data_IF_336136787718
#
_entry.id   IF_336136787718
#
_cell.length_a   1.000
_cell.length_b   1.000
_cell.length_c   1.000
_cell.angle_alpha   90.00
_cell.angle_beta   90.00
_cell.angle_gamma   90.00
#
_symmetry.space_group_name_H-M   'P 1'
#
loop_
_entity.id
_entity.type
_entity.pdbx_description
1 polymer ?
#
# COMPACT_ATOMS: atom_id res chain seq x y z
N UNK A 1 36.00 3.08 -25.70
CA UNK A 1 34.93 3.71 -25.09
C UNK A 1 33.65 4.29 -24.67
N UNK A 2 33.36 4.81 -26.06
CA UNK A 2 31.76 4.14 -26.63
C UNK A 2 30.80 3.25 -26.63
N UNK A 3 31.54 1.92 -26.57
CA UNK A 3 30.53 0.81 -26.63
C UNK A 3 30.79 0.39 -25.30
N UNK A 4 31.95 0.45 -24.40
CA UNK A 4 31.95 -0.06 -22.74
C UNK A 4 30.75 0.51 -22.47
N UNK A 5 30.76 2.17 -22.25
CA UNK A 5 29.72 2.88 -22.08
C UNK A 5 28.73 2.72 -22.33
N UNK A 6 28.07 2.01 -23.48
CA UNK A 6 27.01 1.71 -23.95
C UNK A 6 26.22 0.00 -23.30
N UNK A 7 27.63 -0.79 -22.96
CA UNK A 7 26.96 -1.70 -22.72
C UNK A 7 26.75 -1.76 -20.87
N UNK A 8 27.89 -0.91 -20.44
CA UNK A 8 27.46 -0.20 -18.65
C UNK A 8 26.48 0.15 -18.99
N UNK A 9 25.71 1.22 -19.51
CA UNK A 9 24.38 1.59 -19.26
C UNK A 9 23.42 0.65 -19.29
N UNK A 10 23.43 -0.61 -20.52
CA UNK A 10 22.68 -1.23 -20.35
C UNK A 10 22.36 -2.40 -19.83
N UNK A 11 23.52 -2.65 -19.02
CA UNK A 11 23.31 -3.54 -17.42
C UNK A 11 23.01 -2.85 -16.65
N UNK A 12 23.13 -1.16 -16.11
CA UNK A 12 22.16 -0.54 -15.25
C UNK A 12 20.88 -0.85 -15.47
N UNK A 13 20.68 -0.70 -16.75
CA UNK A 13 19.03 -0.49 -16.79
C UNK A 13 18.58 -1.68 -16.69
N UNK A 14 19.23 -3.02 -17.25
CA UNK A 14 18.77 -4.32 -16.29
C UNK A 14 18.88 -4.76 -15.26
N UNK A 15 19.35 -3.94 -14.71
CA UNK A 15 19.78 -4.50 -13.20
C UNK A 15 18.49 -3.43 -12.45
N UNK A 16 18.04 -2.22 -12.96
CA UNK A 16 16.79 -0.87 -12.21
C UNK A 16 15.64 -2.00 -12.64
N UNK A 17 15.48 -2.57 -14.27
CA UNK A 17 14.03 -3.45 -14.32
C UNK A 17 14.39 -4.67 -13.14
N UNK A 18 14.90 -5.05 -13.15
CA UNK A 18 14.98 -6.66 -12.20
C UNK A 18 14.66 -6.09 -11.06
N UNK A 19 15.45 -4.72 -10.09
CA UNK A 19 14.91 -4.35 -8.97
C UNK A 19 13.94 -3.89 -9.05
N UNK A 20 12.93 -2.93 -9.53
CA UNK A 20 11.74 -3.09 -9.71
C UNK A 20 10.75 -4.22 -9.60
N UNK A 21 11.12 -4.99 -10.50
CA UNK A 21 10.14 -6.66 -10.83
C UNK A 21 10.02 -6.79 -9.64
N UNK A 22 11.25 -6.92 -9.00
CA UNK A 22 11.27 -8.08 -7.93
C UNK A 22 10.34 -7.04 -6.49
N UNK A 23 10.49 -6.09 -6.66
CA UNK A 23 9.77 -5.22 -5.50
C UNK A 23 8.27 -4.93 -5.53
N UNK A 24 7.80 -5.19 -6.83
CA UNK A 24 6.79 -4.53 -7.01
C UNK A 24 5.34 -5.23 -6.91
N UNK A 25 5.97 -6.58 -6.83
CA UNK A 25 4.79 -7.55 -5.39
C UNK A 25 4.98 -7.08 -4.15
N UNK A 26 5.85 -6.45 -3.58
CA UNK A 26 5.73 -5.85 -1.97
C UNK A 26 5.03 -4.21 -1.61
N UNK A 27 4.38 -4.17 -2.40
CA UNK A 27 3.50 -2.43 -2.74
C UNK A 27 2.43 -3.17 -2.32
N UNK A 28 1.85 -4.02 -2.81
CA UNK A 28 0.78 -4.66 -2.31
C UNK A 28 0.90 -4.66 -0.84
N UNK A 29 2.02 -5.37 0.07
CA UNK A 29 1.51 -5.46 1.48
C UNK A 29 1.98 -4.41 2.14
N UNK A 30 2.14 -3.22 1.31
CA UNK A 30 2.81 -1.94 2.04
C UNK A 30 1.18 -1.24 2.33
N UNK A 31 0.53 -1.47 0.66
CA UNK A 31 -1.15 -0.92 0.44
C UNK A 31 -1.98 -1.64 0.97
N UNK A 32 -1.75 -2.55 0.88
CA UNK A 32 -2.73 -3.40 1.94
C UNK A 32 -2.88 -3.70 3.29
N UNK A 33 -1.31 -3.51 3.74
CA UNK A 33 -1.83 -3.51 5.19
C UNK A 33 -2.00 -2.14 5.91
N UNK A 34 -1.71 -1.01 5.05
CA UNK A 34 -2.23 0.37 5.63
C UNK A 34 -3.47 0.42 5.45
N UNK A 35 -3.91 0.08 4.62
CA UNK A 35 -5.42 0.21 4.34
C UNK A 35 -6.27 -0.41 5.31
N UNK A 36 -5.73 -2.24 5.36
CA UNK A 36 -6.44 -2.70 6.46
C UNK A 36 -6.33 -2.37 7.85
N UNK A 37 -5.34 -1.97 8.11
CA UNK A 37 -5.10 -1.60 9.49
C UNK A 37 -5.63 -0.42 9.88
N UNK A 38 -5.45 1.01 9.00
CA UNK A 38 -6.25 2.09 9.30
C UNK A 38 -8.27 1.64 9.22
N UNK A 39 -8.89 1.22 7.96
CA UNK A 39 -9.97 0.42 8.58
C UNK A 39 -10.32 -0.11 9.87
N UNK A 40 -9.71 -0.96 10.28
CA UNK A 40 -9.57 -1.69 11.56
C UNK A 40 -9.94 -0.55 12.32
N UNK A 41 -9.25 0.08 12.58
CA UNK A 41 -8.96 1.75 13.63
C UNK A 41 -9.67 2.31 13.65
N UNK A 42 -10.41 2.80 12.48
CA UNK A 42 -11.13 3.99 12.72
C UNK A 42 -12.25 3.65 12.56
N UNK A 43 -12.97 1.68 12.02
CA UNK A 43 -14.20 1.64 11.64
C UNK A 43 -14.75 0.42 12.98
N UNK A 44 -13.75 -0.22 13.57
CA UNK A 44 -13.68 -1.57 14.38
C UNK A 44 -13.16 -0.70 16.13
N UNK A 45 -12.68 0.03 15.70
CA UNK A 45 -11.79 0.00 17.31
C UNK A 45 -12.31 1.75 17.89
N UNK A 46 -13.07 2.71 16.71
CA UNK A 46 -13.45 4.06 16.96
C UNK A 46 -12.39 5.00 17.39
N UNK A 47 -11.14 4.45 16.41
CA UNK A 47 -9.48 5.42 16.94
C UNK A 47 -9.79 6.86 15.81
N UNK A 48 -9.06 7.89 15.81
CA UNK A 48 -8.78 8.32 15.23
C UNK A 48 -7.84 8.28 14.47
N UNK A 49 -7.65 8.92 12.62
CA UNK A 49 -7.07 8.69 11.26
C UNK A 49 -5.35 8.87 11.87
N UNK A 50 -5.38 9.85 12.72
CA UNK A 50 -3.94 9.99 13.13
C UNK A 50 -3.14 9.58 14.40
N UNK A 51 -3.70 9.00 15.40
CA UNK A 51 -3.10 7.88 15.92
C UNK A 51 -2.30 6.24 15.21
N UNK A 52 -3.65 5.88 14.27
CA UNK A 52 -2.99 4.96 13.48
C UNK A 52 -2.12 5.56 12.85
N UNK A 53 -1.86 6.63 11.83
CA UNK A 53 -0.86 6.92 11.32
C UNK A 53 0.47 7.25 12.10
N UNK A 54 0.20 7.51 13.25
CA UNK A 54 1.57 7.99 13.78
C UNK A 54 2.02 7.09 14.86
N UNK A 55 0.82 6.12 14.98
CA UNK A 55 1.71 4.84 15.70
C UNK A 55 2.04 4.07 15.03
N UNK A 56 0.59 3.08 14.55
CA UNK A 56 0.74 1.64 14.25
C UNK A 56 1.20 1.56 12.73
N UNK A 57 0.75 2.74 12.10
CA UNK A 57 1.49 2.59 10.48
C UNK A 57 2.95 3.48 10.29
N UNK A 58 3.18 3.89 11.17
CA UNK A 58 4.82 4.71 11.33
C UNK A 58 5.91 4.16 11.43
N UNK A 59 6.29 2.78 10.35
CA UNK A 59 7.15 2.25 10.33
C UNK A 59 7.05 1.78 8.60
N UNK A 60 8.56 1.91 8.53
CA UNK A 60 8.84 1.34 7.33
C UNK A 60 8.85 0.07 7.11
N UNK A 61 8.41 0.20 5.64
CA UNK A 61 8.16 0.81 4.45
C UNK A 61 6.44 1.27 4.33
N UNK A 62 5.52 0.71 5.53
CA UNK A 62 4.38 0.95 5.67
C UNK A 62 3.66 2.67 5.72
N UNK A 63 4.95 3.36 6.32
CA UNK A 63 4.80 5.02 6.34
C UNK A 63 4.84 5.87 5.16
N UNK A 64 5.53 4.90 4.44
CA UNK A 64 5.47 5.45 2.76
C UNK A 64 3.74 5.34 1.74
N UNK A 65 3.24 4.98 2.33
CA UNK A 65 1.85 4.79 1.93
C UNK A 65 0.65 5.81 2.34
N UNK A 66 0.29 6.50 0.69
CA UNK A 66 -0.78 7.59 1.03
C UNK A 66 -2.30 6.84 1.44
N UNK A 67 -2.92 7.36 2.57
CA UNK A 67 -4.13 6.69 2.71
C UNK A 67 -5.51 8.00 2.86
N UNK A 68 -6.44 6.87 2.41
CA UNK A 68 -7.47 8.09 2.08
C UNK A 68 -8.83 7.20 2.65
N UNK A 69 -9.44 7.96 3.68
CA UNK A 69 -10.54 7.22 4.66
C UNK A 69 -11.81 8.25 3.97
N UNK A 70 -12.88 7.20 3.51
CA UNK A 70 -14.20 7.02 3.03
C UNK A 70 -15.20 6.66 4.55
N UNK A 71 -15.69 7.73 5.25
CA UNK A 71 -16.73 7.49 6.86
C UNK A 71 -17.78 6.41 6.00
N UNK A 72 -18.48 7.22 4.99
CA UNK A 72 -19.57 7.34 3.86
C UNK A 72 -19.92 5.48 3.45
N UNK A 73 -18.81 5.02 3.01
CA UNK A 73 -18.90 3.63 2.63
C UNK A 73 -17.97 3.02 3.25
N UNK A 74 -17.87 3.64 4.97
CA UNK A 74 -16.80 2.96 6.02
C UNK A 74 -15.42 1.90 5.36
N UNK A 75 -14.50 2.56 4.32
CA UNK A 75 -13.97 2.67 3.75
C UNK A 75 -12.41 2.99 3.48
N UNK A 76 -11.21 2.09 3.39
CA UNK A 76 -10.21 3.14 3.34
C UNK A 76 -9.52 2.43 1.84
N UNK A 77 -8.69 3.51 1.51
CA UNK A 77 -7.80 2.86 0.19
C UNK A 77 -6.48 3.27 0.63
N UNK A 78 -5.51 2.75 0.12
CA UNK A 78 -4.09 3.17 0.16
C UNK A 78 -3.25 2.95 -0.76
N UNK A 79 -2.26 3.45 -1.36
CA UNK A 79 -1.40 3.13 -1.97
C UNK A 79 0.21 3.39 -1.89
N UNK A 80 0.93 2.83 -2.36
CA UNK A 80 2.16 2.67 -1.96
C UNK A 80 3.13 3.37 -3.43
N UNK A 81 3.69 4.67 -2.39
CA UNK A 81 4.37 5.91 -3.10
C UNK A 81 3.58 6.25 -5.11
N UNK A 82 2.30 6.13 -4.45
CA UNK A 82 0.84 6.41 -5.50
C UNK A 82 0.90 5.20 -6.23
N UNK A 83 1.67 3.87 -6.52
CA UNK A 83 1.34 2.81 -7.29
C UNK A 83 0.40 1.97 -6.24
N UNK A 84 -0.33 0.57 -7.30
CA UNK A 84 -1.13 -0.13 -6.28
C UNK A 84 -2.14 0.01 -5.32
N UNK A 85 -3.02 0.41 -5.65
CA UNK A 85 -4.19 1.05 -4.59
C UNK A 85 -4.71 -0.13 -4.05
N UNK A 86 -4.83 -0.20 -3.09
CA UNK A 86 -5.32 -0.95 -2.29
C UNK A 86 -6.68 -0.59 -1.47
N UNK A 87 -8.13 -1.68 -1.39
CA UNK A 87 -9.15 -1.16 -0.53
C UNK A 87 -9.47 -2.15 0.62
N UNK A 88 -9.47 -1.76 1.37
CA UNK A 88 -10.50 -2.06 2.75
C UNK A 88 -11.74 -1.89 3.12
N UNK A 89 -12.83 -2.58 3.67
CA UNK A 89 -14.25 -2.24 4.07
C UNK A 89 -14.34 -2.62 5.13
N UNK A 90 -15.02 -1.74 6.14
CA UNK A 90 -15.36 -2.47 7.39
C UNK A 90 -17.04 -3.12 7.16
N UNK A 91 -17.13 -4.40 7.36
CA UNK A 91 -18.30 -5.19 7.78
C UNK A 91 -18.97 -5.90 8.84
N UNK A 92 -20.24 -4.76 9.52
CA UNK A 92 -20.74 -5.15 10.76
C UNK A 92 -20.85 -6.48 10.77
N UNK A 93 -20.43 -6.96 12.35
CA UNK A 93 -19.86 -8.51 12.61
C UNK A 93 -18.42 -9.28 12.00
N UNK A 94 -17.78 -8.86 10.85
CA UNK A 94 -17.27 -8.98 11.07
C UNK A 94 -15.28 -8.55 10.21
N UNK A 95 -15.74 -7.20 10.70
CA UNK A 95 -14.69 -6.06 11.19
C UNK A 95 -14.07 -5.77 9.42
N UNK A 96 -12.98 -5.27 9.58
CA UNK A 96 -12.51 -4.49 8.62
C UNK A 96 -11.71 -5.69 7.24
N UNK A 97 -11.93 -6.29 6.33
CA UNK A 97 -11.85 -6.77 4.82
C UNK A 97 -11.14 -6.03 4.13
N UNK A 98 -9.93 -6.73 3.83
CA UNK A 98 -8.99 -5.99 2.46
C UNK A 98 -9.34 -6.56 1.43
N UNK A 99 -10.17 -5.94 0.19
CA UNK A 99 -10.80 -6.17 -0.94
C UNK A 99 -9.27 -6.91 -1.90
N UNK A 100 -10.07 -8.09 -2.43
CA UNK A 100 -8.93 -8.65 -3.48
C UNK A 100 -9.44 -8.29 -4.82
N UNK A 101 -8.84 -8.53 -5.36
CA UNK A 101 -9.71 -8.16 -7.28
C UNK A 101 -10.41 -9.04 -8.25
N UNK A 102 -11.24 -8.25 -8.30
CA UNK A 102 -12.51 -8.93 -8.52
C UNK A 102 -13.82 -9.45 -7.47
N UNK A 103 -13.47 -9.06 -6.21
CA UNK A 103 -14.52 -8.57 -5.39
C UNK A 103 -14.73 -7.25 -5.24
N UNK A 104 -16.13 -6.69 -5.34
CA UNK A 104 -16.53 -5.69 -5.14
C UNK A 104 -17.57 -5.78 -4.32
N UNK A 105 -17.57 -5.40 -2.89
CA UNK A 105 -18.64 -5.16 -2.29
C UNK A 105 -18.90 -6.16 -1.09
#
# INVERSE_FOLDING_TARGET
MKKTLKIIALLIVFALAYAVYTNYPKLNIISGYAAKNMNSSVFLANRTTEITTNEDNNFTPINQATIEVNTDSKSVEASAFGLLKRKAIYREGLGAVLLTKGYDE
#
